data_IF_022651898700
#
_entry.id   IF_022651898700
#
_cell.length_a   1.000
_cell.length_b   1.000
_cell.length_c   1.000
_cell.angle_alpha   90.00
_cell.angle_beta   90.00
_cell.angle_gamma   90.00
#
_symmetry.space_group_name_H-M   'P 1'
#
loop_
_entity.id
_entity.type
_entity.pdbx_description
1 polymer ?
#
# COMPACT_ATOMS: atom_id res chain seq x y z
N UNK A 1 3.28 -5.82 -7.62
CA UNK A 1 4.08 -4.58 -7.55
C UNK A 1 4.18 -4.28 -5.84
N UNK A 2 5.40 -3.57 -5.53
CA UNK A 2 4.94 -2.70 -3.64
C UNK A 2 6.13 -2.31 -3.58
N UNK A 3 5.90 -1.20 -2.72
CA UNK A 3 7.43 -0.96 -1.82
C UNK A 3 7.69 -1.53 -0.80
N UNK A 4 8.79 -2.06 -0.41
CA UNK A 4 9.11 -2.45 0.46
C UNK A 4 10.47 -1.86 1.23
N UNK A 5 10.87 -0.42 0.76
CA UNK A 5 11.36 0.29 1.70
C UNK A 5 12.14 -0.05 3.39
N UNK A 6 13.34 0.10 3.75
CA UNK A 6 13.33 0.00 5.20
C UNK A 6 13.16 -1.58 5.97
N UNK A 7 12.50 -2.58 5.10
CA UNK A 7 12.30 -3.49 5.96
C UNK A 7 13.13 -4.83 6.28
N UNK A 8 12.87 -5.54 7.42
CA UNK A 8 13.82 -6.63 7.10
C UNK A 8 13.76 -7.71 6.37
N UNK A 9 14.42 -8.74 6.73
CA UNK A 9 14.43 -9.78 5.27
C UNK A 9 13.10 -11.02 5.74
N UNK A 10 12.72 -10.66 6.82
CA UNK A 10 11.29 -12.01 7.53
C UNK A 10 10.25 -10.85 6.52
N UNK A 11 9.76 -9.97 6.62
CA UNK A 11 8.71 -9.01 5.87
C UNK A 11 9.02 -10.19 4.51
N UNK A 12 10.05 -9.56 4.12
CA UNK A 12 10.34 -10.06 2.16
C UNK A 12 10.16 -11.64 2.30
N UNK A 13 10.38 -12.71 3.02
CA UNK A 13 10.18 -14.09 3.09
C UNK A 13 8.51 -14.53 3.03
N UNK A 14 7.75 -13.53 4.63
CA UNK A 14 6.38 -13.80 4.11
C UNK A 14 5.98 -13.67 2.95
N UNK A 15 5.95 -12.12 2.61
CA UNK A 15 5.08 -11.96 1.27
C UNK A 15 5.45 -12.38 0.14
N UNK A 16 6.57 -12.30 -0.27
CA UNK A 16 7.16 -13.23 -1.71
C UNK A 16 7.36 -14.68 -1.61
N UNK A 17 7.30 -15.39 -0.54
CA UNK A 17 7.33 -16.74 0.11
C UNK A 17 5.31 -17.13 0.17
N UNK A 18 5.00 -16.80 0.88
CA UNK A 18 3.58 -17.10 0.65
C UNK A 18 2.82 -16.45 -1.03
N UNK A 19 3.39 -15.53 -1.88
CA UNK A 19 2.67 -15.22 -3.12
C UNK A 19 3.07 -16.41 -3.96
N UNK A 20 4.75 -16.98 -4.04
CA UNK A 20 5.38 -18.30 -4.56
C UNK A 20 4.70 -19.86 -4.30
N UNK A 21 4.40 -19.30 -2.79
CA UNK A 21 4.06 -20.89 -2.59
C UNK A 21 2.20 -20.93 -3.06
N UNK A 22 1.74 -19.84 -3.28
CA UNK A 22 0.35 -19.90 -3.71
C UNK A 22 0.13 -20.22 -5.10
N UNK A 23 1.64 -20.22 -5.73
CA UNK A 23 1.72 -20.91 -7.22
C UNK A 23 1.66 -19.56 -8.13
N UNK A 24 1.92 -18.68 -7.78
CA UNK A 24 2.18 -17.33 -8.54
C UNK A 24 3.40 -16.98 -9.40
N UNK A 25 3.70 -17.55 -10.94
CA UNK A 25 4.79 -17.16 -11.95
C UNK A 25 4.97 -16.27 -12.16
N UNK A 26 3.88 -15.03 -12.37
CA UNK A 26 4.46 -13.77 -13.11
C UNK A 26 5.53 -12.88 -12.47
N UNK A 27 5.29 -11.80 -12.74
CA UNK A 27 6.63 -10.72 -12.78
C UNK A 27 6.49 -10.17 -11.06
N UNK A 28 7.41 -10.03 -10.28
CA UNK A 28 6.83 -9.82 -8.86
C UNK A 28 8.31 -8.16 -9.18
N UNK A 29 7.79 -7.38 -8.98
CA UNK A 29 8.38 -6.26 -8.91
C UNK A 29 8.51 -5.36 -7.28
N UNK A 30 9.26 -5.35 -6.79
CA UNK A 30 9.50 -4.51 -5.09
C UNK A 30 10.67 -3.65 -5.16
N UNK A 31 10.02 -2.14 -4.85
CA UNK A 31 11.23 -0.77 -4.26
C UNK A 31 11.79 -1.19 -3.26
N UNK A 32 12.98 -1.26 -3.32
CA UNK A 32 13.78 -1.43 -2.28
C UNK A 32 14.88 -0.33 -2.06
N UNK A 33 15.05 -0.15 -0.42
CA UNK A 33 15.59 1.37 0.08
C UNK A 33 17.14 1.05 -0.71
N UNK A 34 17.81 1.84 -0.46
CA UNK A 34 18.79 2.26 -1.25
C UNK A 34 20.00 1.74 -0.27
N UNK A 35 20.00 1.46 1.03
CA UNK A 35 20.88 0.90 2.09
C UNK A 35 20.62 -0.37 2.32
N UNK A 36 19.65 -0.76 1.25
CA UNK A 36 18.82 -2.51 1.88
C UNK A 36 20.37 -3.44 1.88
N UNK A 37 19.84 -4.50 2.59
CA UNK A 37 20.92 -5.76 3.18
C UNK A 37 21.37 -6.40 1.80
N UNK A 38 22.36 -6.71 1.16
CA UNK A 38 22.94 -7.87 0.37
C UNK A 38 21.82 -8.86 0.55
N UNK A 39 21.50 -9.37 1.86
CA UNK A 39 20.94 -11.16 1.94
C UNK A 39 19.60 -10.71 1.44
N UNK A 40 19.14 -9.54 1.19
CA UNK A 40 17.42 -9.22 1.03
C UNK A 40 17.87 -9.28 -0.40
N UNK A 41 18.61 -8.84 -1.27
CA UNK A 41 18.89 -9.12 -2.65
C UNK A 41 18.92 -9.90 -3.13
N UNK A 42 19.77 -10.81 -2.44
CA UNK A 42 20.38 -12.44 -2.55
C UNK A 42 18.81 -13.11 -2.85
N UNK A 43 17.83 -13.14 -1.59
CA UNK A 43 16.78 -13.91 -1.61
C UNK A 43 15.79 -13.33 -2.70
N UNK A 44 15.75 -12.11 -3.01
CA UNK A 44 14.83 -11.34 -3.83
C UNK A 44 15.15 -12.17 -5.13
N UNK A 45 16.62 -12.15 -5.65
CA UNK A 45 16.94 -13.16 -6.89
C UNK A 45 17.22 -14.57 -7.04
N UNK A 46 16.91 -14.79 -5.76
CA UNK A 46 16.43 -16.75 -5.73
C UNK A 46 14.76 -16.68 -5.71
N UNK A 47 14.16 -15.91 -5.79
CA UNK A 47 12.79 -16.11 -6.24
C UNK A 47 12.22 -15.11 -6.99
N UNK A 48 12.97 -15.14 -8.19
CA UNK A 48 13.11 -14.32 -9.50
C UNK A 48 11.86 -12.77 -9.06
N UNK A 49 12.16 -12.36 -8.11
CA UNK A 49 11.65 -10.85 -8.29
C UNK A 49 12.90 -9.43 -8.53
N UNK A 50 12.37 -9.05 -9.38
CA UNK A 50 13.02 -7.92 -9.99
C UNK A 50 12.91 -6.78 -8.76
N UNK A 51 14.25 -6.57 -7.97
CA UNK A 51 14.62 -5.56 -6.94
C UNK A 51 14.59 -4.26 -7.82
N UNK A 52 13.95 -3.36 -7.40
CA UNK A 52 13.65 -1.68 -7.89
C UNK A 52 14.50 -0.61 -6.83
N UNK A 53 16.24 -0.78 -6.21
CA UNK A 53 16.85 -0.41 -5.73
C UNK A 53 16.33 0.93 -6.45
N UNK A 54 15.89 2.04 -4.75
CA UNK A 54 15.69 3.64 -5.05
C UNK A 54 16.58 3.78 -4.32
N UNK A 55 16.67 5.82 -5.34
CA UNK A 55 17.56 6.90 -4.98
C UNK A 55 16.84 7.94 -4.06
N UNK A 56 17.25 8.03 -2.76
CA UNK A 56 16.83 9.42 -2.03
C UNK A 56 17.21 10.43 -2.32
N UNK A 57 16.62 11.16 -2.54
CA UNK A 57 17.13 12.69 -2.76
C UNK A 57 16.43 13.96 -1.95
N UNK A 58 16.71 14.80 -1.62
CA UNK A 58 16.64 16.23 -1.17
C UNK A 58 15.14 16.58 -2.06
N UNK A 59 14.06 16.61 -0.90
CA UNK A 59 12.75 17.22 -1.95
C UNK A 59 13.12 18.79 -2.19
N UNK A 60 12.53 19.06 -3.57
CA UNK A 60 12.66 20.33 -4.09
C UNK A 60 11.82 21.45 -3.20
N UNK A 61 10.85 21.20 -2.29
CA UNK A 61 10.05 21.73 -1.62
C UNK A 61 10.79 21.26 0.02
N UNK A 62 10.88 22.64 0.60
CA UNK A 62 10.68 22.67 2.13
C UNK A 62 9.59 22.56 2.80
N UNK A 63 9.14 21.67 4.09
CA UNK A 63 8.22 22.01 4.62
C UNK A 63 8.68 22.49 5.94
N UNK A 64 7.65 23.82 6.04
CA UNK A 64 8.65 24.66 7.37
C UNK A 64 8.53 24.51 8.83
N UNK A 65 7.48 23.08 8.78
CA UNK A 65 7.33 22.71 10.30
C UNK A 65 8.25 21.02 10.24
N UNK A 66 9.39 20.86 10.77
CA UNK A 66 10.69 20.12 10.68
C UNK A 66 10.16 19.21 12.13
N UNK A 67 9.44 19.56 12.94
CA UNK A 67 9.25 18.63 13.80
C UNK A 67 8.54 17.72 14.65
N UNK A 68 8.15 17.15 13.10
CA UNK A 68 7.45 15.53 13.56
C UNK A 68 7.91 15.19 11.98
N UNK A 69 8.43 14.98 11.42
CA UNK A 69 9.23 13.97 10.08
C UNK A 69 10.01 13.28 10.27
N UNK A 70 9.40 11.96 10.13
CA UNK A 70 9.71 10.30 10.52
C UNK A 70 11.49 10.45 10.08
N UNK A 71 11.95 11.25 8.91
CA UNK A 71 13.18 11.22 8.71
C UNK A 71 13.97 12.46 9.01
N UNK A 72 13.62 12.71 9.42
CA UNK A 72 13.83 14.62 9.98
C UNK A 72 14.28 15.30 8.54
N UNK A 73 14.37 14.70 7.70
CA UNK A 73 14.29 15.59 6.28
C UNK A 73 13.48 15.59 5.96
N UNK A 74 12.36 16.38 4.63
CA UNK A 74 11.80 15.66 3.29
C UNK A 74 12.06 15.16 2.49
N UNK A 75 12.14 14.04 2.42
CA UNK A 75 12.94 12.98 1.58
C UNK A 75 12.32 12.60 0.42
N UNK A 76 12.56 12.59 -0.85
CA UNK A 76 11.99 12.25 -1.87
C UNK A 76 12.53 11.03 -2.92
N UNK A 77 11.96 10.96 -3.81
CA UNK A 77 12.56 9.15 -4.37
C UNK A 77 13.25 10.40 -6.01
N UNK A 78 14.08 9.63 -6.51
CA UNK A 78 14.33 9.96 -7.78
C UNK A 78 13.86 9.08 -8.35
N UNK A 79 13.29 9.54 -10.29
CA UNK A 79 13.64 11.09 -10.49
C UNK A 79 12.44 12.09 -10.23
N UNK A 80 12.10 11.87 -9.06
CA UNK A 80 10.68 12.48 -8.24
C UNK A 80 11.07 13.70 -7.26
N UNK A 81 12.00 14.80 -7.41
CA UNK A 81 12.38 15.34 -6.33
C UNK A 81 11.16 16.32 -5.53
N UNK A 82 10.29 16.48 -6.36
CA UNK A 82 9.00 17.32 -5.81
C UNK A 82 7.71 16.05 -5.14
N UNK A 83 8.09 14.93 -5.15
CA UNK A 83 7.06 13.69 -4.75
C UNK A 83 7.70 12.94 -3.19
N UNK A 84 7.13 13.11 -2.26
CA UNK A 84 7.45 12.53 -1.26
C UNK A 84 7.52 11.14 -1.47
N UNK A 85 9.04 10.47 -0.46
CA UNK A 85 8.95 9.29 -0.32
C UNK A 85 7.71 8.22 -0.47
N UNK A 86 6.93 8.62 0.89
CA UNK A 86 5.47 7.83 0.59
C UNK A 86 4.41 7.98 -0.54
N UNK A 87 4.36 8.75 -1.38
CA UNK A 87 3.86 8.82 -2.64
C UNK A 87 4.67 8.47 -3.71
N UNK A 88 6.03 8.72 -3.65
CA UNK A 88 6.36 8.06 -4.78
C UNK A 88 7.03 6.54 -5.58
N UNK A 89 5.83 5.73 -4.52
CA UNK A 89 5.46 4.45 -5.01
C UNK A 89 4.34 4.60 -6.00
N UNK A 90 3.88 5.60 -6.75
CA UNK A 90 2.63 5.72 -7.74
C UNK A 90 3.75 5.71 -8.89
N UNK A 91 3.67 7.04 -8.94
CA UNK A 91 5.14 7.31 -10.36
C UNK A 91 6.01 5.99 -10.32
N UNK A 92 6.65 5.85 -9.28
CA UNK A 92 7.65 4.82 -9.82
C UNK A 92 7.26 3.35 -10.14
N UNK A 93 5.92 2.77 -9.38
CA UNK A 93 5.75 1.65 -10.23
C UNK A 93 4.34 1.86 -11.16
N UNK A 94 4.54 3.09 -11.98
CA UNK A 94 4.23 3.35 -13.68
C UNK A 94 4.99 2.91 -14.88
N UNK A 95 6.18 3.94 -13.90
CA UNK A 95 7.51 3.74 -14.52
C UNK A 95 7.74 2.32 -15.11
N UNK A 96 7.93 1.39 -13.72
CA UNK A 96 8.31 0.17 -13.62
C UNK A 96 7.56 -1.18 -14.62
N UNK A 97 6.39 -0.57 -14.71
CA UNK A 97 5.35 -1.06 -15.48
C UNK A 97 5.44 -0.88 -17.23
N UNK A 98 5.45 0.79 -17.00
CA UNK A 98 6.08 1.08 -18.47
C UNK A 98 6.96 0.58 -19.12
N UNK A 99 8.13 0.18 -18.30
CA UNK A 99 9.69 -0.57 -18.57
C UNK A 99 9.16 -2.09 -18.98
N UNK A 100 8.29 -2.12 -18.33
CA UNK A 100 8.24 -4.21 -18.59
C UNK A 100 7.31 -4.65 -19.73
N UNK A 101 8.08 -4.55 -20.89
CA UNK A 101 7.17 -4.86 -22.09
C UNK A 101 6.32 -5.98 -22.09
N UNK A 102 6.88 -7.08 -21.34
CA UNK A 102 6.54 -8.54 -21.39
C UNK A 102 5.57 -8.60 -20.10
N UNK A 103 5.05 -7.53 -19.67
CA UNK A 103 4.09 -7.66 -18.33
C UNK A 103 2.58 -6.90 -19.30
N UNK A 104 2.22 -8.17 -19.62
CA UNK A 104 1.05 -8.35 -20.45
C UNK A 104 -0.27 -8.28 -20.09
N UNK A 105 -0.21 -8.89 -18.52
CA UNK A 105 -1.26 -9.60 -18.08
C UNK A 105 -1.88 -8.38 -16.64
N UNK A 106 -2.93 -8.59 -16.03
CA UNK A 106 -3.40 -7.54 -15.16
C UNK A 106 -2.35 -7.44 -13.64
N UNK A 107 -2.34 -6.47 -13.41
CA UNK A 107 -1.26 -6.25 -12.24
C UNK A 107 -2.17 -5.51 -10.82
N UNK A 108 -1.52 -6.25 -9.62
CA UNK A 108 -2.11 -5.81 -8.56
C UNK A 108 -0.78 -5.17 -7.78
N UNK A 109 -1.05 -3.99 -7.35
CA UNK A 109 -0.40 -2.74 -6.49
C UNK A 109 -0.74 -3.25 -5.17
N UNK A 110 0.01 -3.60 -4.40
CA UNK A 110 -0.51 -3.81 -3.10
C UNK A 110 0.54 -3.30 -1.94
N UNK A 111 0.76 -3.35 -0.80
CA UNK A 111 1.48 -2.90 0.42
C UNK A 111 2.36 -4.38 0.65
N UNK A 112 3.46 -4.25 1.00
CA UNK A 112 4.49 -5.30 0.85
C UNK A 112 5.09 -6.09 2.29
N UNK A 113 4.71 -5.28 3.58
CA UNK A 113 4.99 -5.38 4.73
C UNK A 113 3.87 -5.56 5.43
N UNK A 114 2.54 -6.03 5.03
CA UNK A 114 1.36 -6.48 5.64
C UNK A 114 0.79 -6.96 4.38
N UNK A 115 1.56 -7.87 3.95
CA UNK A 115 0.68 -8.83 3.02
C UNK A 115 0.79 -9.64 2.93
N UNK A 116 -0.53 -10.75 3.03
CA UNK A 116 -0.08 -12.20 2.61
C UNK A 116 -0.74 -13.00 1.82
N UNK A 117 -0.59 -13.81 0.62
CA UNK A 117 -1.14 -14.76 -0.10
C UNK A 117 -1.54 -16.00 -0.20
N UNK A 118 -3.12 -16.39 0.30
CA UNK A 118 -3.25 -17.51 0.03
C UNK A 118 -3.48 -18.29 -0.75
N UNK A 119 -3.96 -17.47 -2.05
CA UNK A 119 -4.47 -18.20 -3.38
C UNK A 119 -3.32 -16.92 -4.07
N UNK A 120 -3.23 -17.89 -5.20
CA UNK A 120 -2.65 -17.17 -6.41
C UNK A 120 -3.82 -16.23 -6.80
N UNK A 121 -3.58 -15.17 -6.91
CA UNK A 121 -4.31 -13.75 -7.32
C UNK A 121 -4.62 -13.94 -8.75
N UNK A 122 -3.91 -14.26 -9.35
CA UNK A 122 -4.48 -14.75 -10.96
C UNK A 122 -4.45 -16.12 -11.18
N UNK A 123 -4.58 -16.86 -10.84
CA UNK A 123 -4.75 -18.35 -11.05
C UNK A 123 -6.25 -18.73 -11.58
N UNK A 124 -6.17 -20.12 -11.32
CA UNK A 124 -7.53 -21.17 -11.45
C UNK A 124 -8.67 -20.12 -10.44
N UNK A 125 -9.47 -20.00 -10.82
CA UNK A 125 -10.43 -19.81 -9.66
C UNK A 125 -10.41 -18.00 -9.71
N UNK A 126 -9.25 -17.39 -9.51
CA UNK A 126 -10.01 -15.94 -9.35
C UNK A 126 -10.61 -15.41 -9.90
N UNK A 127 -11.04 -14.06 -9.76
CA UNK A 127 -12.24 -13.11 -10.05
C UNK A 127 -11.36 -13.45 -11.46
N UNK A 128 -12.23 -12.58 -13.04
CA UNK A 128 -11.75 -12.01 -13.85
C UNK A 128 -11.40 -10.26 -13.68
N UNK A 129 -10.22 -9.65 -14.03
CA UNK A 129 -9.91 -8.19 -13.75
C UNK A 129 -10.52 -7.44 -14.88
N UNK A 130 -11.26 -7.07 -14.97
CA UNK A 130 -11.99 -5.58 -15.50
C UNK A 130 -11.50 -4.05 -14.95
N UNK A 131 -11.11 -3.10 -15.71
CA UNK A 131 -10.69 -2.01 -15.63
C UNK A 131 -9.69 -1.69 -14.47
N UNK A 132 -9.93 -1.06 -13.33
CA UNK A 132 -9.61 -0.66 -12.35
C UNK A 132 -10.63 -1.41 -11.34
N UNK A 133 -9.87 -1.90 -10.02
CA UNK A 133 -10.65 -2.25 -9.29
C UNK A 133 -9.57 -1.66 -7.96
N UNK A 134 -10.71 -1.14 -7.06
CA UNK A 134 -10.66 -0.21 -6.07
C UNK A 134 -11.13 -1.12 -4.76
N UNK A 135 -10.37 -1.36 -3.45
CA UNK A 135 -10.95 -2.54 -2.68
C UNK A 135 -11.47 -1.28 -1.21
N UNK A 136 -12.74 -1.80 -1.08
CA UNK A 136 -13.09 -1.35 0.18
C UNK A 136 -12.06 -1.70 1.73
N UNK A 137 -12.15 -0.56 2.63
CA UNK A 137 -11.95 -0.75 3.82
C UNK A 137 -13.19 -1.71 4.68
N UNK A 138 -12.76 -2.28 5.78
CA UNK A 138 -14.15 -2.52 6.73
C UNK A 138 -15.20 -1.78 6.81
N UNK A 139 -16.28 -2.19 6.78
CA UNK A 139 -17.55 -1.59 6.52
C UNK A 139 -18.00 -0.83 7.65
N UNK A 140 -17.53 -0.34 8.71
CA UNK A 140 -17.18 0.53 9.81
C UNK A 140 -16.54 1.95 9.43
N UNK A 141 -15.49 1.78 8.38
CA UNK A 141 -14.25 2.69 7.89
C UNK A 141 -15.46 3.76 6.94
N UNK A 142 -15.27 5.06 7.01
CA UNK A 142 -16.04 5.80 5.95
C UNK A 142 -15.12 6.83 5.18
N UNK A 143 -15.53 7.41 4.47
CA UNK A 143 -14.38 8.41 4.07
C UNK A 143 -14.59 9.95 5.32
N UNK A 144 -15.35 9.52 6.21
CA UNK A 144 -15.66 10.34 7.38
C UNK A 144 -14.29 10.53 8.73
N UNK A 145 -13.73 9.31 8.22
CA UNK A 145 -13.13 8.51 8.95
C UNK A 145 -11.40 9.90 8.78
N UNK A 146 -10.45 10.15 9.95
CA UNK A 146 -9.90 11.71 9.85
C UNK A 146 -8.56 11.77 8.99
N UNK A 147 -8.64 10.09 8.53
CA UNK A 147 -7.25 10.06 6.90
C UNK A 147 -7.76 10.54 6.36
N UNK A 148 -9.16 10.50 5.80
CA UNK A 148 -9.79 11.10 4.70
C UNK A 148 -10.07 12.37 4.51
N UNK A 149 -11.17 12.72 5.86
CA UNK A 149 -12.02 13.45 6.06
C UNK A 149 -11.41 14.78 5.62
N UNK A 150 -10.14 15.38 6.83
CA UNK A 150 -9.87 16.68 7.06
C UNK A 150 -8.71 16.74 5.75
N UNK A 151 -8.06 16.03 5.31
CA UNK A 151 -7.18 16.34 3.74
C UNK A 151 -8.28 16.33 2.81
N UNK A 152 -8.83 15.87 2.54
CA UNK A 152 -9.61 16.28 1.34
C UNK A 152 -10.68 17.39 1.73
N UNK A 153 -11.35 17.63 2.79
CA UNK A 153 -11.99 19.31 2.55
C UNK A 153 -10.80 20.44 2.32
N UNK A 154 -9.93 20.23 3.80
CA UNK A 154 -8.53 21.23 3.83
C UNK A 154 -8.26 21.72 2.06
N UNK A 155 -7.52 20.13 1.46
CA UNK A 155 -7.11 20.30 -0.45
C UNK A 155 -8.31 20.54 -1.13
N UNK A 156 -8.96 20.30 -1.35
CA UNK A 156 -10.29 20.36 -1.98
C UNK A 156 -11.94 20.95 -1.79
N UNK A 157 -11.99 21.44 -0.29
CA UNK A 157 -13.13 22.14 0.07
C UNK A 157 -14.44 20.76 -0.19
N UNK A 158 -14.41 19.55 -0.57
CA UNK A 158 -15.35 18.48 -0.46
C UNK A 158 -14.94 17.66 0.60
N UNK A 159 -16.13 17.30 0.86
CA UNK A 159 -16.42 16.30 1.99
C UNK A 159 -17.60 14.95 1.15
N UNK A 160 -17.04 13.48 1.79
CA UNK A 160 -17.75 12.36 1.00
C UNK A 160 -18.63 11.98 2.43
N UNK A 161 -19.34 10.75 2.37
CA UNK A 161 -20.10 9.95 3.30
C UNK A 161 -20.41 8.87 2.44
N UNK A 162 -19.00 8.07 2.28
CA UNK A 162 -19.45 6.77 1.62
C UNK A 162 -18.39 5.59 2.21
N UNK A 163 -18.46 4.48 1.52
CA UNK A 163 -16.97 3.56 2.18
C UNK A 163 -15.49 3.98 1.98
N UNK A 164 -14.67 4.01 2.86
CA UNK A 164 -13.75 3.96 2.76
C UNK A 164 -12.77 3.42 1.77
N UNK A 165 -12.47 3.44 0.12
CA UNK A 165 -11.40 3.17 0.12
C UNK A 165 -9.78 3.16 0.57
N UNK A 166 -8.86 1.56 -0.04
CA UNK A 166 -7.79 1.60 0.60
C UNK A 166 -6.94 1.80 -0.85
N UNK A 167 -5.84 2.41 -0.50
CA UNK A 167 -5.18 2.89 -1.23
C UNK A 167 -3.60 2.06 -1.76
N UNK A 168 -3.52 1.39 -0.50
CA UNK A 168 -2.62 0.17 -0.27
C UNK A 168 -2.78 -1.03 -1.24
N UNK A 169 -4.31 -1.49 -1.30
CA UNK A 169 -4.48 -2.10 -2.90
C UNK A 169 -5.05 -1.39 -3.87
N UNK A 170 -5.00 -1.86 -4.67
CA UNK A 170 -5.37 -1.79 -6.63
C UNK A 170 -5.18 -2.94 -7.03
N UNK A 171 -6.42 -3.53 -7.83
CA UNK A 171 -5.97 -4.65 -9.18
C UNK A 171 -6.42 -3.75 -10.01
N UNK A 172 -5.94 -4.19 -11.55
CA UNK A 172 -6.84 -3.74 -12.49
C UNK A 172 -5.97 -4.33 -13.58
N UNK A 173 -6.51 -3.84 -15.49
CA UNK A 173 -5.47 -4.55 -16.54
C UNK A 173 -4.29 -3.36 -16.57
N UNK A 174 -3.64 -3.78 -17.38
CA UNK A 174 -2.23 -3.13 -17.20
C UNK A 174 -2.82 -1.67 -17.91
N UNK A 175 -3.72 -1.39 -18.75
CA UNK A 175 -4.25 -0.41 -19.56
C UNK A 175 -4.54 0.95 -18.64
N UNK A 176 -5.62 -0.03 -17.75
CA UNK A 176 -6.52 0.66 -16.49
C UNK A 176 -5.51 1.15 -15.14
N UNK A 177 -4.61 0.33 -15.19
CA UNK A 177 -3.16 0.46 -13.88
C UNK A 177 -2.60 1.85 -14.12
N UNK A 178 -2.12 1.50 -15.35
CA UNK A 178 -1.10 2.77 -16.07
C UNK A 178 -1.83 4.16 -15.96
N UNK A 179 -3.33 4.00 -16.43
CA UNK A 179 -4.05 5.29 -16.40
C UNK A 179 -4.46 5.95 -15.09
N UNK A 180 -4.49 5.03 -13.79
CA UNK A 180 -4.69 4.92 -12.79
C UNK A 180 -3.43 6.27 -11.82
N UNK A 181 -1.98 4.90 -12.14
CA UNK A 181 -0.95 5.75 -11.11
C UNK A 181 -0.47 7.21 -12.15
N UNK A 182 -0.71 7.87 -13.69
CA UNK A 182 -0.41 8.71 -14.43
C UNK A 182 -1.80 10.13 -13.62
N UNK A 183 -3.02 9.66 -13.09
CA UNK A 183 -3.73 10.23 -12.41
C UNK A 183 -3.45 10.76 -11.18
N UNK A 184 -3.43 9.68 -10.34
CA UNK A 184 -2.64 9.45 -8.71
C UNK A 184 -1.21 10.63 -8.92
N UNK A 185 -0.52 10.00 -9.73
CA UNK A 185 0.71 11.06 -9.73
C UNK A 185 -0.09 12.65 -10.24
N UNK A 186 -0.61 12.86 -11.06
CA UNK A 186 -1.14 14.16 -11.32
C UNK A 186 -1.47 14.99 -10.52
N UNK A 187 -2.58 14.17 -9.54
CA UNK A 187 -2.96 14.94 -8.65
C UNK A 187 -2.03 15.10 -7.03
N UNK A 188 -1.39 14.21 -6.95
CA UNK A 188 -0.12 14.21 -6.04
C UNK A 188 0.48 15.79 -6.31
N UNK A 189 0.76 16.06 -7.60
CA UNK A 189 1.40 17.43 -7.53
C UNK A 189 0.72 18.93 -7.59
N UNK A 190 -0.85 18.47 -7.82
CA UNK A 190 -1.80 19.93 -7.28
C UNK A 190 -1.72 19.78 -6.47
N UNK A 191 -1.63 18.46 -5.02
CA UNK A 191 -1.63 18.68 -3.80
C UNK A 191 -0.20 19.31 -3.15
N UNK A 192 0.86 18.72 -3.87
CA UNK A 192 2.19 19.80 -3.15
C UNK A 192 2.16 21.11 -4.27
N UNK A 193 1.74 21.53 -4.95
CA UNK A 193 1.66 22.69 -5.35
C UNK A 193 1.38 23.73 -4.29
N UNK A 194 0.14 23.18 -3.28
CA UNK A 194 -0.08 24.06 -2.41
C UNK A 194 -0.01 23.58 -0.61
N UNK A 195 1.01 24.89 -0.34
CA UNK A 195 1.48 24.81 1.10
C UNK A 195 0.68 24.00 1.79
N UNK A 196 -0.86 24.31 2.00
CA UNK A 196 -1.51 23.56 2.89
C UNK A 196 -1.66 22.64 2.88
N UNK A 197 -2.15 21.82 1.40
CA UNK A 197 -1.53 20.24 1.42
C UNK A 197 -0.65 19.34 1.34
N UNK A 198 0.57 20.18 1.91
CA UNK A 198 1.74 19.13 2.12
C UNK A 198 2.03 18.57 3.61
N UNK A 199 1.09 17.92 4.12
CA UNK A 199 1.02 17.45 5.02
C UNK A 199 1.96 16.26 5.41
N UNK A 200 1.92 16.14 6.56
CA UNK A 200 3.21 14.86 7.37
C UNK A 200 2.20 14.09 7.75
N UNK A 201 1.05 13.43 7.13
CA UNK A 201 0.81 12.40 8.11
C UNK A 201 0.90 11.17 7.20
N UNK A 202 0.90 10.15 7.74
CA UNK A 202 0.49 8.35 7.54
C UNK A 202 -0.22 8.09 6.80
N UNK A 203 -0.15 7.86 5.17
CA UNK A 203 -1.45 6.87 4.43
C UNK A 203 -2.19 8.73 3.81
N UNK A 204 -1.60 9.85 3.80
CA UNK A 204 -2.23 10.54 3.13
C UNK A 204 -2.79 10.33 1.54
N UNK A 205 -1.64 9.07 0.96
CA UNK A 205 -2.44 8.99 -0.77
C UNK A 205 -3.70 8.56 -0.31
N UNK A 206 -4.11 7.74 0.86
CA UNK A 206 -5.62 7.20 0.75
C UNK A 206 -6.72 8.47 0.93
N UNK A 207 -6.34 9.39 1.06
CA UNK A 207 -7.30 10.42 0.72
C UNK A 207 -7.39 10.98 -0.87
N UNK A 208 -6.19 11.14 -1.35
CA UNK A 208 -6.44 11.58 -2.71
C UNK A 208 -6.72 10.16 -3.59
N UNK A 209 -6.76 8.84 -3.09
CA UNK A 209 -7.03 7.36 -4.02
C UNK A 209 -8.62 7.51 -3.65
N UNK A 210 -9.52 8.18 -2.16
CA UNK A 210 -10.76 8.59 -2.10
C UNK A 210 -11.26 9.43 -3.02
N UNK A 211 -10.52 10.62 -3.09
CA UNK A 211 -11.47 12.05 -3.47
C UNK A 211 -11.32 11.81 -5.20
N UNK A 212 -10.49 11.12 -5.60
CA UNK A 212 -10.45 10.36 -7.31
C UNK A 212 -11.37 10.10 -7.67
N UNK A 213 -11.50 8.93 -6.35
CA UNK A 213 -12.69 7.79 -6.81
C UNK A 213 -14.37 8.67 -6.90
N UNK A 214 -14.10 9.04 -5.53
CA UNK A 214 -16.03 9.47 -5.24
C UNK A 214 -16.18 10.85 -6.08
N UNK A 215 -14.79 11.74 -6.88
CA UNK A 215 -15.48 12.83 -7.81
C UNK A 215 -15.96 12.46 -9.11
N UNK A 216 -15.45 11.31 -9.25
CA UNK A 216 -15.97 10.42 -10.76
C UNK A 216 -14.54 10.85 -11.59
N UNK A 217 -13.18 11.11 -10.97
CA UNK A 217 -11.75 11.28 -11.87
C UNK A 217 -11.22 10.05 -12.18
N UNK A 218 -11.55 8.76 -11.90
CA UNK A 218 -11.64 7.39 -11.93
C UNK A 218 -13.04 6.78 -12.56
N UNK A 219 -13.36 7.18 -13.56
CA UNK A 219 -14.97 6.91 -14.63
C UNK A 219 -14.60 5.24 -14.92
N UNK A 220 -13.00 4.79 -15.02
CA UNK A 220 -13.17 3.20 -15.17
C UNK A 220 -12.55 2.56 -14.11
N UNK A 221 -12.94 2.94 -13.06
CA UNK A 221 -12.74 1.87 -11.80
C UNK A 221 -14.46 1.45 -10.94
N UNK A 222 -13.69 0.23 -10.17
CA UNK A 222 -15.00 -0.31 -10.00
C UNK A 222 -14.36 -0.45 -8.24
N UNK A 223 -15.44 -0.37 -7.49
CA UNK A 223 -14.90 -0.26 -5.76
C UNK A 223 -15.36 -2.06 -5.75
N UNK A 224 -14.25 -2.67 -4.90
CA UNK A 224 -15.05 -3.96 -4.49
C UNK A 224 -15.34 -3.99 -3.82
N UNK A 225 -16.52 -4.12 -2.74
CA UNK A 225 -17.32 -4.03 -1.51
C UNK A 225 -16.09 -4.97 -0.46
N UNK A 226 -15.92 -4.67 0.38
CA UNK A 226 -15.66 -6.07 1.68
C UNK A 226 -15.73 -6.68 1.88
N UNK A 227 -15.04 -8.08 1.98
CA UNK A 227 -14.95 -9.12 1.93
C UNK A 227 -16.49 -10.00 0.82
N UNK A 228 -16.39 -9.28 -0.39
CA UNK A 228 -17.21 -9.59 -1.35
C UNK A 228 -16.97 -10.66 -2.59
N UNK A 229 -16.04 -11.39 -2.24
CA UNK A 229 -15.18 -12.74 -3.43
C UNK A 229 -14.49 -11.49 -4.50
N UNK A 230 -13.06 -10.43 -4.07
CA UNK A 230 -12.35 -9.86 -4.63
C UNK A 230 -11.23 -10.48 -4.88
N UNK A 231 -10.21 -10.09 -5.71
CA UNK A 231 -8.84 -10.93 -5.22
C UNK A 231 -8.21 -10.70 -4.36
N UNK A 232 -8.63 -9.54 -3.62
CA UNK A 232 -7.83 -8.86 -2.44
C UNK A 232 -8.89 -8.34 -1.49
N UNK A 233 -8.47 -8.79 -0.02
CA UNK A 233 -8.86 -7.92 1.00
C UNK A 233 -8.84 -7.34 1.70
N UNK A 234 -9.01 -6.05 2.54
CA UNK A 234 -8.65 -5.08 3.36
C UNK A 234 -9.01 -6.55 4.71
N UNK A 235 -8.52 -6.10 5.47
CA UNK A 235 -8.61 -6.53 6.82
C UNK A 235 -7.90 -5.79 8.41
N UNK A 236 -7.63 -4.29 8.04
CA UNK A 236 -6.90 -4.00 9.20
C UNK A 236 -7.69 -3.49 10.30
N UNK A 237 -9.12 -3.61 10.62
CA UNK A 237 -10.41 -3.43 11.29
C UNK A 237 -10.07 -5.11 12.05
N UNK A 238 -10.04 -6.15 11.15
CA UNK A 238 -10.51 -7.30 11.77
C UNK A 238 -8.94 -8.03 12.32
N UNK A 239 -7.79 -7.63 11.79
CA UNK A 239 -6.48 -7.93 12.15
C UNK A 239 -6.48 -7.11 13.56
N UNK A 240 -6.49 -5.92 13.71
CA UNK A 240 -6.31 -5.62 15.50
C UNK A 240 -7.51 -5.78 16.30
N UNK A 241 -9.14 -6.00 15.77
CA UNK A 241 -9.34 -6.80 16.97
C UNK A 241 -9.26 -8.20 16.89
N UNK A 242 -8.18 -9.00 16.55
CA UNK A 242 -7.97 -10.45 16.55
C UNK A 242 -7.09 -10.11 17.41
N UNK A 243 -6.24 -9.51 17.00
CA UNK A 243 -5.17 -9.20 18.27
C UNK A 243 -5.27 -8.50 19.22
N UNK A 244 -6.25 -7.97 19.50
CA UNK A 244 -6.77 -6.95 21.33
C UNK A 244 -7.23 -8.35 21.52
N UNK A 245 -7.98 -9.32 21.32
CA UNK A 245 -8.68 -10.30 22.01
C UNK A 245 -7.45 -11.16 22.30
N UNK A 246 -6.63 -11.49 21.55
CA UNK A 246 -6.03 -12.76 21.78
C UNK A 246 -4.86 -12.26 22.46
N UNK A 247 -4.40 -10.77 22.71
CA UNK A 247 -3.40 -10.29 24.21
C UNK A 247 -4.23 -10.17 25.18
N UNK A 248 -5.28 -10.30 25.00
CA UNK A 248 -6.32 -10.40 25.79
C UNK A 248 -6.88 -11.93 27.01
N UNK A 249 -6.40 -12.74 25.97
CA UNK A 249 -6.60 -14.10 26.12
C UNK A 249 -5.48 -14.94 26.42
N UNK A 250 -4.05 -14.28 25.96
CA UNK A 250 -2.44 -14.33 26.97
C UNK A 250 -2.29 -14.12 28.02
N UNK A 251 -2.69 -12.98 28.38
CA UNK A 251 -2.47 -12.29 30.15
C UNK A 251 -3.82 -12.55 30.96
N UNK A 252 -4.78 -13.27 30.43
CA UNK A 252 -5.94 -13.80 31.32
C UNK A 252 -4.99 -15.35 31.55
N UNK A 253 -4.75 -16.04 30.64
CA UNK A 253 -4.56 -17.82 30.76
C UNK A 253 -2.52 -17.68 31.68
N UNK A 254 -2.38 -16.95 31.04
CA UNK A 254 -0.26 -16.95 31.65
C UNK A 254 -0.33 -16.01 32.19
N UNK A 255 -0.71 -14.69 32.22
CA UNK A 255 -0.09 -13.53 33.11
C UNK A 255 0.97 -12.92 31.87
N UNK A 256 1.02 -13.51 30.74
CA UNK A 256 1.96 -13.08 29.73
C UNK A 256 1.53 -11.35 29.11
N UNK A 257 2.06 -10.45 29.15
CA UNK A 257 1.87 -9.15 28.43
C UNK A 257 2.75 -9.08 27.55
N UNK A 258 1.98 -9.60 26.33
CA UNK A 258 2.55 -9.85 25.01
C UNK A 258 2.27 -8.60 24.19
N UNK A 259 3.87 -7.83 23.87
CA UNK A 259 4.03 -6.69 23.27
C UNK A 259 4.19 -7.33 21.41
N UNK A 260 3.16 -6.21 21.56
CA UNK A 260 3.37 -5.94 19.45
C UNK A 260 4.90 -6.29 18.43
N UNK A 261 5.98 -6.28 19.66
CA UNK A 261 7.28 -6.56 19.26
C UNK A 261 7.27 -7.85 19.33
N UNK A 262 7.28 -8.62 19.85
CA UNK A 262 7.09 -10.09 20.43
C UNK A 262 7.00 -11.03 19.51
N UNK A 263 6.49 -10.52 18.78
CA UNK A 263 5.48 -11.33 17.31
C UNK A 263 5.89 -11.64 16.23
N UNK A 264 7.53 -10.66 15.77
CA UNK A 264 7.66 -11.37 14.47
C UNK A 264 8.24 -12.78 14.64
N UNK A 265 8.17 -13.90 15.66
CA UNK A 265 8.56 -14.77 16.24
C UNK A 265 7.16 -15.42 16.48
N UNK A 266 6.14 -15.49 16.58
CA UNK A 266 5.07 -16.41 16.93
C UNK A 266 3.67 -16.55 16.36
N UNK A 267 3.07 -15.58 15.38
CA UNK A 267 2.15 -15.55 15.03
C UNK A 267 2.02 -15.77 13.41
N UNK A 268 2.05 -17.38 13.47
CA UNK A 268 1.92 -17.96 12.35
C UNK A 268 0.65 -18.58 12.36
N UNK A 269 -0.61 -18.06 12.40
CA UNK A 269 -1.71 -18.63 12.05
C UNK A 269 -2.16 -16.90 11.51
N UNK A 270 -3.13 -17.31 10.38
CA UNK A 270 -4.36 -15.61 9.73
C UNK A 270 -3.98 -14.55 9.25
N UNK A 271 -3.78 -14.83 8.44
CA UNK A 271 -4.08 -13.72 7.24
C UNK A 271 -3.88 -14.20 5.58
N UNK A 272 -5.38 -13.88 5.67
CA UNK A 272 -6.60 -13.39 4.51
C UNK A 272 -5.82 -11.94 3.87
N UNK A 273 -5.01 -11.89 3.13
CA UNK A 273 -4.42 -10.79 2.63
C UNK A 273 -4.73 -9.69 3.83
N UNK A 274 -3.79 -9.14 4.68
CA UNK A 274 -3.48 -8.58 6.09
C UNK A 274 -2.45 -7.68 6.28
N UNK A 275 -3.08 -6.07 5.59
CA UNK A 275 -2.48 -5.51 6.68
C UNK A 275 -2.64 -4.66 7.84
N UNK A 276 -1.79 -4.39 8.18
CA UNK A 276 -1.83 -3.73 9.66
C UNK A 276 -0.23 -2.95 9.43
N UNK A 277 -0.73 -1.22 9.68
CA UNK A 277 -0.66 -0.69 10.19
C UNK A 277 -1.54 0.36 10.37
N UNK A 278 -1.89 0.49 12.14
CA UNK A 278 -2.22 2.02 12.59
C UNK A 278 -3.42 3.07 11.63
N UNK A 279 -4.61 2.19 11.64
CA UNK A 279 -5.99 3.54 11.61
C UNK A 279 -6.43 3.24 12.90
N UNK A 280 -5.98 3.35 14.12
CA UNK A 280 -6.89 3.74 15.14
C UNK A 280 -7.20 5.26 15.38
#
# INVERSE_FOLDING_TARGET
>A
MGMASGYRLGVYQRFVGSLRRSGFQGHVFLGVAPDVDPAILEYLRRRNVTAKVQTWVNCTYSDSDRKNDIFQKTTCAHPYPDIKIRWSRFPLIRDWLQECAACTGPVLIIDVRDSYFQKNPFGQGSPTVYGLQVVEEHVTQTTQHWLTKWPIQECKGVQYEKPMLCSGTTVGTRVAMLRYLEIMYAEMKVWINDTKCRFNINGDDQSMHNYLFYSGQLPFANAIPHRSGGIVNTVGVDGARTWKQHTKEQQELYGKDIQEADLVSYTNLIALVHNFMECG
#
